data_IF_290902781728
#
_entry.id   IF_290902781728
#
_cell.length_a   1.000
_cell.length_b   1.000
_cell.length_c   1.000
_cell.angle_alpha   90.00
_cell.angle_beta   90.00
_cell.angle_gamma   90.00
#
_symmetry.space_group_name_H-M   'P 1'
#
loop_
_entity.id
_entity.type
_entity.pdbx_description
1 polymer ?
#
# COMPACT_ATOMS: atom_id res chain seq x y z
N UNK A 1 -28.20 3.13 -45.93
CA UNK A 1 -27.65 2.05 -45.09
C UNK A 1 -27.92 1.98 -43.55
N UNK A 2 -28.79 1.02 -42.79
CA UNK A 2 -28.85 1.05 -41.55
C UNK A 2 -27.68 0.52 -40.80
N UNK A 3 -26.91 1.61 -39.85
CA UNK A 3 -25.81 1.21 -38.99
C UNK A 3 -26.57 0.29 -37.60
N UNK A 4 -26.04 -0.52 -37.87
CA UNK A 4 -26.16 -1.43 -36.46
C UNK A 4 -25.52 -1.61 -35.69
N UNK A 5 -25.85 -1.05 -34.17
CA UNK A 5 -24.53 -0.76 -33.25
C UNK A 5 -24.55 -1.86 -31.81
N UNK A 6 -24.16 -2.89 -32.08
CA UNK A 6 -24.00 -4.08 -30.91
C UNK A 6 -22.98 -3.14 -29.79
N UNK A 7 -23.85 -2.76 -28.50
CA UNK A 7 -23.39 -2.64 -27.56
C UNK A 7 -23.06 -4.42 -26.81
N UNK A 8 -21.39 -4.39 -26.63
CA UNK A 8 -21.16 -5.21 -25.99
C UNK A 8 -21.28 -4.61 -24.39
N UNK A 9 -21.90 -4.73 -23.81
CA UNK A 9 -21.79 -4.90 -22.55
C UNK A 9 -20.71 -5.67 -21.81
N UNK A 10 -19.37 -4.94 -21.55
CA UNK A 10 -18.77 -6.08 -20.80
C UNK A 10 -18.96 -6.27 -19.47
N UNK A 11 -19.43 -7.93 -19.64
CA UNK A 11 -19.72 -8.45 -18.15
C UNK A 11 -18.73 -8.29 -17.60
N UNK A 12 -18.99 -6.82 -16.38
CA UNK A 12 -18.14 -7.29 -15.24
C UNK A 12 -18.78 -8.44 -14.38
N UNK A 13 -18.70 -9.90 -14.43
CA UNK A 13 -19.05 -10.46 -14.00
C UNK A 13 -18.47 -10.52 -12.49
N UNK A 14 -19.37 -9.56 -11.78
CA UNK A 14 -19.74 -9.70 -10.11
C UNK A 14 -19.52 -11.20 -9.52
N UNK A 15 -18.23 -11.33 -8.83
CA UNK A 15 -18.57 -12.84 -8.09
C UNK A 15 -19.38 -12.80 -7.20
N UNK A 16 -20.39 -13.82 -7.21
CA UNK A 16 -21.29 -13.11 -6.23
C UNK A 16 -21.46 -14.04 -4.99
N UNK A 17 -19.76 -13.61 -4.01
CA UNK A 17 -19.33 -14.04 -2.93
C UNK A 17 -18.87 -12.89 -2.48
N UNK A 18 -19.46 -12.08 -1.88
CA UNK A 18 -19.40 -11.45 -0.42
C UNK A 18 -20.26 -10.40 -0.27
N UNK A 19 -21.21 -10.93 0.33
CA UNK A 19 -22.40 -10.49 0.49
C UNK A 19 -22.71 -11.34 1.93
N UNK A 20 -21.86 -11.37 2.99
CA UNK A 20 -22.23 -11.76 4.33
C UNK A 20 -20.74 -11.50 5.26
N UNK A 21 -21.06 -10.56 6.21
CA UNK A 21 -20.22 -10.09 7.10
C UNK A 21 -19.78 -8.61 6.64
N UNK A 22 -20.13 -7.64 6.43
CA UNK A 22 -19.98 -6.11 7.10
C UNK A 22 -20.65 -6.23 9.00
N UNK A 23 -19.46 -7.06 9.88
CA UNK A 23 -19.62 -6.28 11.25
C UNK A 23 -18.95 -5.02 11.14
N UNK A 24 -19.58 -4.14 11.30
CA UNK A 24 -19.01 -2.61 11.53
C UNK A 24 -17.75 -2.82 12.80
N UNK A 25 -16.83 -2.85 12.72
CA UNK A 25 -15.50 -3.18 13.44
C UNK A 25 -15.65 -1.72 14.48
N UNK A 26 -15.46 -1.99 15.61
CA UNK A 26 -15.48 -0.52 16.28
C UNK A 26 -13.95 -0.24 16.35
N UNK A 27 -13.97 0.82 16.10
CA UNK A 27 -12.88 1.79 15.87
C UNK A 27 -12.17 1.91 17.30
N UNK A 28 -11.46 0.87 18.28
CA UNK A 28 -10.97 0.69 19.08
C UNK A 28 -9.66 0.81 19.24
N UNK A 29 -8.73 1.75 19.13
CA UNK A 29 -7.64 1.76 19.40
C UNK A 29 -6.93 0.72 20.64
N UNK A 30 -7.44 0.12 20.42
CA UNK A 30 -6.48 -1.06 21.46
C UNK A 30 -4.73 -1.12 21.35
N UNK A 31 -4.03 -0.58 21.69
CA UNK A 31 -3.04 -0.47 21.86
C UNK A 31 -2.71 -1.64 23.25
N UNK A 32 -2.26 -3.08 22.72
CA UNK A 32 -2.05 -3.70 23.56
C UNK A 32 -0.87 -3.75 23.77
N UNK A 33 0.08 -3.95 24.73
CA UNK A 33 1.54 -3.49 25.44
C UNK A 33 1.89 -4.99 25.05
N UNK A 34 1.60 -5.80 24.19
CA UNK A 34 2.21 -6.76 23.49
C UNK A 34 3.35 -6.80 22.31
N UNK A 35 4.81 -6.41 22.87
CA UNK A 35 5.33 -6.94 22.60
C UNK A 35 6.38 -7.06 20.90
N UNK A 36 5.42 -5.65 20.12
CA UNK A 36 6.30 -5.93 18.79
C UNK A 36 7.42 -5.47 18.27
N UNK A 37 8.54 -6.24 18.19
CA UNK A 37 9.66 -6.70 18.47
C UNK A 37 9.86 -6.14 17.11
N UNK A 38 10.80 -5.05 16.68
CA UNK A 38 11.21 -4.71 15.33
C UNK A 38 12.34 -5.63 15.18
N UNK A 39 12.72 -6.56 15.42
CA UNK A 39 13.84 -7.22 15.22
C UNK A 39 13.51 -9.26 16.47
N UNK A 40 12.34 -9.57 16.03
CA UNK A 40 11.70 -10.77 16.97
C UNK A 40 12.59 -11.83 16.52
N UNK A 41 13.82 -11.69 15.66
CA UNK A 41 14.87 -13.33 15.51
C UNK A 41 16.39 -12.57 15.95
N UNK A 42 16.17 -12.01 16.82
CA UNK A 42 17.49 -11.83 17.13
C UNK A 42 17.85 -11.32 18.91
N UNK A 43 18.88 -11.93 19.17
CA UNK A 43 19.38 -11.97 20.57
C UNK A 43 19.78 -10.88 20.83
N UNK A 44 19.62 -10.28 22.41
CA UNK A 44 20.02 -9.00 22.63
C UNK A 44 21.86 -8.37 21.93
N UNK A 45 22.00 -10.20 22.47
CA UNK A 45 23.98 -10.55 22.47
C UNK A 45 24.24 -10.35 20.69
N UNK A 46 23.14 -10.57 20.05
CA UNK A 46 23.78 -10.71 18.40
C UNK A 46 23.64 -9.25 17.82
N UNK A 47 22.69 -8.52 18.82
CA UNK A 47 22.49 -6.77 18.36
C UNK A 47 23.71 -6.35 18.97
N UNK A 48 24.59 -6.65 20.14
CA UNK A 48 25.34 -5.85 21.10
C UNK A 48 26.60 -6.11 20.14
N UNK A 49 26.68 -7.05 19.64
CA UNK A 49 28.31 -7.77 19.17
C UNK A 49 27.78 -6.79 17.58
N UNK A 50 26.96 -6.38 16.44
CA UNK A 50 26.73 -5.48 15.82
C UNK A 50 26.53 -4.04 15.74
N UNK A 51 26.14 -3.53 17.26
CA UNK A 51 27.14 -2.83 17.63
C UNK A 51 28.45 -2.03 17.60
N UNK A 52 28.61 -3.19 18.26
CA UNK A 52 30.28 -3.16 18.49
C UNK A 52 31.11 -3.12 17.37
N UNK A 53 30.91 -4.25 16.15
CA UNK A 53 31.18 -4.22 14.90
C UNK A 53 31.27 -2.60 13.90
N UNK A 54 29.94 -1.84 14.37
CA UNK A 54 29.52 -0.96 13.44
C UNK A 54 31.02 0.13 13.11
N UNK A 55 31.00 0.65 12.04
CA UNK A 55 32.13 1.70 12.23
C UNK A 55 31.45 2.96 12.56
N UNK A 56 30.67 3.10 13.16
CA UNK A 56 30.22 4.66 13.89
C UNK A 56 29.55 4.49 14.83
N UNK A 57 28.74 3.12 14.81
CA UNK A 57 28.13 2.89 16.47
C UNK A 57 29.65 2.52 17.64
N UNK A 58 29.96 1.33 16.71
CA UNK A 58 31.27 1.03 17.89
C UNK A 58 32.39 2.02 18.26
N UNK A 59 32.56 2.71 17.58
CA UNK A 59 33.48 4.32 17.55
C UNK A 59 32.60 4.96 18.74
N UNK A 60 32.00 5.33 18.38
CA UNK A 60 30.72 5.67 20.00
C UNK A 60 30.80 5.08 21.18
N UNK A 61 30.77 3.74 20.76
CA UNK A 61 30.73 3.29 22.26
C UNK A 61 32.24 3.16 22.51
N UNK A 62 33.05 3.04 22.20
CA UNK A 62 34.47 3.56 22.70
C UNK A 62 34.75 4.73 23.46
N UNK A 63 34.37 5.48 22.81
CA UNK A 63 34.25 6.67 23.36
C UNK A 63 33.50 7.26 24.33
N UNK A 64 32.08 6.50 24.37
CA UNK A 64 31.15 6.32 25.46
C UNK A 64 32.10 5.40 26.88
N UNK A 65 32.84 4.87 26.57
CA UNK A 65 33.40 4.20 27.59
C UNK A 65 34.33 5.16 28.66
N UNK A 66 34.86 5.69 27.87
CA UNK A 66 35.76 6.67 28.05
C UNK A 66 35.28 7.81 29.48
N UNK A 67 33.96 7.51 29.14
CA UNK A 67 33.50 8.82 29.85
C UNK A 67 33.20 10.15 30.06
N UNK A 68 33.92 10.51 28.78
CA UNK A 68 34.08 11.91 28.34
C UNK A 68 33.67 12.18 27.12
N UNK A 69 32.76 13.38 27.30
CA UNK A 69 32.25 14.02 26.26
C UNK A 69 33.50 14.76 25.28
N UNK A 70 33.69 14.03 23.93
CA UNK A 70 34.50 15.21 23.24
C UNK A 70 34.33 16.41 23.05
N UNK A 71 35.71 17.22 22.96
CA UNK A 71 35.44 18.68 23.17
C UNK A 71 35.08 18.99 21.58
N UNK A 72 34.74 20.17 21.28
CA UNK A 72 34.22 20.33 20.06
C UNK A 72 35.07 20.51 18.89
N UNK A 73 36.73 20.74 19.39
CA UNK A 73 37.76 20.87 18.28
C UNK A 73 38.39 18.87 18.20
N UNK A 74 37.95 18.55 18.59
CA UNK A 74 38.00 17.00 18.99
C UNK A 74 37.27 16.31 18.23
N UNK A 75 35.69 16.82 18.16
CA UNK A 75 34.37 16.42 17.29
C UNK A 75 34.77 17.09 15.55
N UNK A 76 35.49 17.33 15.52
CA UNK A 76 35.67 18.21 14.35
C UNK A 76 36.75 17.42 13.66
N UNK A 77 36.83 16.75 14.09
CA UNK A 77 38.40 15.96 13.10
C UNK A 77 37.55 14.18 13.45
N UNK A 78 36.31 13.76 13.67
CA UNK A 78 35.43 12.25 13.27
C UNK A 78 35.07 12.61 12.18
N UNK A 79 33.81 11.63 11.86
CA UNK A 79 33.08 11.75 10.56
C UNK A 79 32.10 11.90 10.63
N UNK A 80 31.14 12.39 10.02
CA UNK A 80 29.67 13.64 10.24
C UNK A 80 28.73 13.09 10.96
N UNK A 81 28.36 11.78 10.28
CA UNK A 81 27.72 10.55 11.20
C UNK A 81 28.05 10.11 12.60
N UNK A 82 29.35 10.12 13.28
CA UNK A 82 30.23 10.05 14.31
C UNK A 82 29.42 11.69 15.32
N UNK A 83 29.73 12.50 14.87
CA UNK A 83 29.41 13.71 15.22
C UNK A 83 28.02 14.15 15.49
N UNK A 84 27.32 13.73 14.52
CA UNK A 84 25.97 13.77 15.05
C UNK A 84 25.66 13.03 16.22
N UNK A 85 26.12 11.60 16.32
CA UNK A 85 25.43 10.74 17.44
C UNK A 85 25.90 11.55 18.85
N UNK A 86 27.77 12.10 18.95
CA UNK A 86 28.19 12.83 19.78
C UNK A 86 27.15 14.05 19.86
N UNK A 87 26.59 14.62 19.25
CA UNK A 87 25.63 15.99 19.05
C UNK A 87 24.42 15.50 20.52
N UNK A 88 24.18 14.10 20.36
CA UNK A 88 23.13 13.37 20.78
C UNK A 88 23.56 12.92 22.38
N UNK A 89 24.88 13.14 22.88
CA UNK A 89 25.20 12.57 24.17
C UNK A 89 24.46 12.94 25.26
N UNK A 90 23.97 13.55 25.33
CA UNK A 90 23.21 14.18 27.05
C UNK A 90 21.45 13.21 26.82
N UNK A 91 21.14 12.35 25.76
CA UNK A 91 20.27 11.72 25.66
C UNK A 91 20.29 10.63 24.95
N UNK A 92 21.65 9.93 25.98
CA UNK A 92 22.35 8.63 24.91
C UNK A 92 22.05 7.77 26.41
N UNK A 93 21.72 6.57 26.60
CA UNK A 93 21.93 5.53 27.96
C UNK A 93 21.76 4.59 27.18
N UNK A 94 22.76 4.31 28.07
CA UNK A 94 23.06 2.26 27.85
C UNK A 94 22.69 1.17 28.93
N UNK A 95 21.61 0.70 28.29
CA UNK A 95 21.24 -0.68 29.21
C UNK A 95 21.79 -2.23 28.34
N UNK A 96 22.11 -2.71 29.13
CA UNK A 96 23.00 -4.41 29.00
C UNK A 96 23.57 -4.26 27.71
N UNK A 97 24.49 -3.19 28.00
CA UNK A 97 25.71 -3.01 26.64
C UNK A 97 24.97 -2.67 25.50
N UNK A 98 23.98 -2.20 25.23
CA UNK A 98 23.10 -1.93 23.98
C UNK A 98 22.94 -0.41 24.13
N UNK A 99 23.47 0.81 23.11
CA UNK A 99 22.97 1.59 22.95
C UNK A 99 21.61 2.07 22.27
N UNK A 100 20.82 3.20 23.50
CA UNK A 100 19.91 3.91 23.44
C UNK A 100 19.82 5.29 23.12
N UNK A 101 18.77 5.85 22.70
CA UNK A 101 18.16 7.31 22.60
C UNK A 101 17.30 7.39 23.59
N UNK A 102 17.22 8.64 24.31
CA UNK A 102 15.85 9.03 25.10
C UNK A 102 15.06 10.15 24.32
N UNK A 103 14.17 10.31 23.90
CA UNK A 103 13.46 11.71 23.59
C UNK A 103 12.32 11.84 24.02
N UNK A 104 11.45 12.70 24.59
CA UNK A 104 10.38 12.63 24.53
C UNK A 104 9.52 13.48 23.38
N UNK A 105 8.30 12.50 22.87
CA UNK A 105 7.40 12.55 22.38
C UNK A 105 6.01 13.35 22.95
N UNK A 106 5.70 14.31 21.93
CA UNK A 106 4.19 14.53 22.32
C UNK A 106 3.61 13.74 22.63
N UNK A 107 3.17 12.71 21.46
CA UNK A 107 2.01 11.84 21.75
C UNK A 107 2.45 10.57 22.42
N UNK A 108 3.45 10.11 23.30
CA UNK A 108 4.18 8.94 23.75
C UNK A 108 4.31 8.99 24.55
N UNK A 109 4.96 10.36 25.09
CA UNK A 109 5.87 10.77 26.14
C UNK A 109 7.41 10.24 26.05
N UNK A 110 7.94 9.59 26.94
CA UNK A 110 9.45 9.31 26.73
C UNK A 110 9.15 8.06 26.31
N UNK A 111 9.87 8.07 24.98
CA UNK A 111 10.26 7.34 23.93
C UNK A 111 11.76 6.69 24.20
N UNK A 112 12.27 5.63 24.28
CA UNK A 112 13.41 4.53 24.20
C UNK A 112 13.51 4.13 22.79
N UNK A 113 14.82 4.56 22.28
CA UNK A 113 15.19 4.16 21.00
C UNK A 113 16.09 3.53 20.51
N UNK A 114 16.15 2.31 20.68
CA UNK A 114 17.67 1.73 19.86
C UNK A 114 18.26 2.01 18.87
N UNK A 115 19.58 2.37 19.15
CA UNK A 115 20.29 2.79 17.66
C UNK A 115 20.39 1.87 16.49
N UNK A 116 19.71 1.19 16.09
CA UNK A 116 20.48 0.01 15.00
C UNK A 116 21.89 0.23 14.15
N UNK A 117 22.41 -0.68 14.46
CA UNK A 117 23.51 -1.18 13.13
C UNK A 117 23.08 -1.06 12.10
N UNK A 118 24.32 -0.44 11.07
CA UNK A 118 23.82 -0.66 9.72
C UNK A 118 23.10 -1.42 8.85
N UNK A 119 23.86 -2.86 9.58
CA UNK A 119 23.33 -4.09 9.18
C UNK A 119 22.31 -4.27 9.42
N UNK A 120 21.21 -4.18 10.02
CA UNK A 120 20.17 -4.52 10.75
C UNK A 120 18.70 -3.73 10.41
N UNK A 121 19.31 -2.45 9.58
CA UNK A 121 18.26 -1.31 9.28
C UNK A 121 17.20 -2.48 8.55
N UNK A 122 17.76 -2.74 7.35
CA UNK A 122 17.04 -3.50 6.22
C UNK A 122 16.25 -4.46 6.83
N UNK A 123 16.51 -5.13 7.80
CA UNK A 123 15.58 -6.54 8.64
C UNK A 123 14.46 -5.62 9.45
N UNK A 124 15.26 -4.15 10.14
CA UNK A 124 13.70 -3.72 10.68
C UNK A 124 13.35 -3.29 9.50
N UNK A 125 13.12 -2.89 8.52
CA UNK A 125 12.20 -2.41 7.58
C UNK A 125 11.76 -3.31 6.76
N UNK A 126 12.29 -4.84 6.40
CA UNK A 126 11.10 -5.82 6.59
C UNK A 126 10.52 -6.15 7.15
N UNK A 127 10.48 -6.15 8.69
CA UNK A 127 9.49 -6.01 9.43
C UNK A 127 9.10 -5.30 9.71
N UNK A 128 9.01 -4.11 9.75
CA UNK A 128 8.05 -2.44 9.86
C UNK A 128 7.42 -3.20 8.68
N UNK A 129 7.65 -2.56 7.08
CA UNK A 129 7.25 -2.73 6.02
C UNK A 129 6.38 -3.91 5.58
N UNK A 130 7.09 -4.83 5.22
CA UNK A 130 6.70 -6.09 4.33
C UNK A 130 5.92 -6.82 5.21
N UNK A 131 6.23 -7.13 6.48
CA UNK A 131 5.74 -7.92 7.19
C UNK A 131 4.86 -7.52 7.74
N UNK A 132 3.79 -6.48 7.91
CA UNK A 132 2.64 -5.51 8.31
C UNK A 132 1.99 -4.98 6.93
N UNK A 133 2.05 -5.43 6.32
CA UNK A 133 1.02 -5.15 5.44
C UNK A 133 1.66 -3.77 4.40
N UNK A 134 2.42 -3.74 4.23
CA UNK A 134 3.07 -2.73 3.19
C UNK A 134 1.92 -1.47 3.54
N UNK A 135 2.49 -0.88 4.70
CA UNK A 135 1.79 0.27 5.30
C UNK A 135 2.40 2.06 4.25
N UNK A 136 2.12 2.75 4.99
CA UNK A 136 2.08 4.32 4.25
C UNK A 136 3.64 4.49 4.73
N UNK A 137 4.32 5.33 4.04
CA UNK A 137 6.02 5.85 4.38
C UNK A 137 5.60 6.40 5.92
N UNK A 138 4.35 7.26 5.78
CA UNK A 138 4.46 7.91 7.85
C UNK A 138 4.32 6.53 8.59
N UNK A 139 3.40 5.85 8.56
CA UNK A 139 2.82 4.93 9.48
C UNK A 139 4.14 3.90 10.05
N UNK A 140 5.32 3.73 8.86
CA UNK A 140 6.31 3.00 8.94
C UNK A 140 7.14 3.87 9.81
N UNK A 141 7.44 4.81 9.34
CA UNK A 141 8.49 5.58 9.94
C UNK A 141 7.92 5.85 11.46
N UNK A 142 6.52 6.11 11.51
CA UNK A 142 6.05 6.57 12.86
C UNK A 142 6.51 4.92 13.71
N UNK A 143 5.61 3.39 13.45
CA UNK A 143 6.15 2.63 13.92
C UNK A 143 7.49 1.98 14.49
N UNK A 144 8.76 2.26 13.20
CA UNK A 144 10.20 2.69 13.63
C UNK A 144 10.31 3.33 14.52
N UNK A 145 10.24 4.62 14.53
CA UNK A 145 10.55 5.63 15.87
C UNK A 145 10.03 5.52 16.72
N UNK A 146 9.02 4.54 17.09
CA UNK A 146 8.59 4.28 18.66
C UNK A 146 10.12 3.28 18.96
N UNK A 147 10.29 2.79 18.56
CA UNK A 147 11.18 1.72 19.16
C UNK A 147 12.97 2.11 18.71
N UNK A 148 13.30 2.31 17.43
CA UNK A 148 14.26 2.32 16.34
C UNK A 148 15.03 3.97 15.93
N UNK A 149 16.12 4.36 16.36
CA UNK A 149 16.91 5.45 15.38
C UNK A 149 17.92 5.14 15.00
N UNK A 150 18.49 5.44 13.58
CA UNK A 150 19.26 6.06 13.39
C UNK A 150 19.55 7.48 12.35
N UNK A 151 20.34 8.21 12.26
CA UNK A 151 20.91 8.93 11.56
C UNK A 151 20.15 8.88 10.00
N UNK A 152 19.04 10.08 9.38
CA UNK A 152 18.85 9.94 7.97
C UNK A 152 17.61 9.07 8.07
N UNK A 153 16.73 8.25 9.14
CA UNK A 153 16.08 7.18 9.26
C UNK A 153 14.92 7.34 8.35
N UNK A 154 13.93 9.20 8.45
CA UNK A 154 13.21 9.11 7.22
C UNK A 154 13.30 8.66 5.83
N UNK A 155 14.51 9.41 5.49
CA UNK A 155 15.13 9.42 3.89
C UNK A 155 15.18 7.61 3.63
N UNK A 156 15.92 6.88 4.77
CA UNK A 156 16.29 5.36 4.04
C UNK A 156 15.04 4.47 4.12
N UNK A 157 14.05 4.88 4.99
CA UNK A 157 12.54 4.45 4.85
C UNK A 157 11.59 4.58 3.70
N UNK A 158 11.65 6.20 3.96
CA UNK A 158 11.20 6.57 2.27
C UNK A 158 11.52 5.79 1.10
N UNK A 159 12.65 5.57 0.60
CA UNK A 159 13.65 5.34 -0.22
C UNK A 159 13.34 3.72 -0.30
N UNK A 160 13.09 3.30 0.94
CA UNK A 160 13.06 1.47 1.04
C UNK A 160 11.74 1.68 0.07
N UNK A 161 10.50 2.00 1.09
CA UNK A 161 9.01 1.97 0.72
C UNK A 161 8.69 2.35 -0.99
N UNK A 162 9.31 3.52 -1.55
CA UNK A 162 9.23 3.94 -2.64
C UNK A 162 9.53 2.47 -3.52
N UNK A 163 10.74 1.80 -3.38
CA UNK A 163 11.09 0.71 -4.20
C UNK A 163 10.47 -0.76 -3.92
N UNK A 164 9.30 -0.47 -3.10
CA UNK A 164 8.90 -2.07 -2.80
C UNK A 164 7.84 -1.59 -3.93
N UNK A 165 7.97 -2.95 -5.07
CA UNK A 165 6.83 -3.40 -5.97
C UNK A 165 5.83 -3.45 -5.70
N UNK A 166 5.37 -4.42 -4.69
CA UNK A 166 3.82 -4.59 -4.33
C UNK A 166 3.57 -3.35 -4.10
N UNK A 167 3.97 -2.45 -3.09
CA UNK A 167 3.53 -0.86 -2.85
C UNK A 167 3.19 0.03 -4.43
N UNK A 168 4.24 0.01 -5.77
CA UNK A 168 4.07 0.47 -6.51
C UNK A 168 3.28 0.09 -7.54
N UNK A 169 3.15 -1.20 -7.53
CA UNK A 169 1.95 -1.73 -8.64
C UNK A 169 0.30 -1.28 -7.80
N UNK A 170 0.17 -1.66 -6.49
CA UNK A 170 -1.28 -0.69 -5.67
C UNK A 170 -1.38 0.31 -6.09
N UNK A 171 -0.40 1.40 -6.31
CA UNK A 171 -0.63 2.46 -6.45
C UNK A 171 -0.63 2.95 -8.03
N UNK A 172 -0.53 2.11 -8.83
CA UNK A 172 -0.37 2.43 -10.13
C UNK A 172 -1.91 3.20 -10.56
N UNK A 173 -1.57 4.48 -10.95
CA UNK A 173 -2.76 4.65 -11.58
C UNK A 173 -3.57 3.93 -12.67
N UNK A 174 -4.69 3.89 -12.60
CA UNK A 174 -5.47 2.95 -12.80
C UNK A 174 -5.83 3.11 -14.58
N UNK A 175 -5.63 3.32 -15.71
CA UNK A 175 -5.37 4.26 -17.16
C UNK A 175 -6.64 4.68 -17.02
N UNK A 176 -6.85 6.56 -16.80
CA UNK A 176 -8.38 6.83 -16.95
C UNK A 176 -8.91 6.24 -17.94
N UNK A 177 -9.74 5.29 -18.17
CA UNK A 177 -10.62 5.36 -18.92
C UNK A 177 -11.43 6.28 -19.50
N UNK A 178 -10.86 7.00 -20.57
CA UNK A 178 -11.75 8.22 -21.07
C UNK A 178 -12.55 7.37 -21.83
N UNK A 179 -13.69 7.69 -21.74
CA UNK A 179 -14.85 7.23 -22.60
C UNK A 179 -14.46 7.28 -24.03
N UNK A 180 -13.99 6.96 -25.12
CA UNK A 180 -14.32 7.78 -26.40
C UNK A 180 -15.62 8.54 -26.52
N UNK A 181 -14.80 10.02 -27.08
CA UNK A 181 -15.29 11.03 -27.11
C UNK A 181 -16.74 11.04 -28.51
N UNK A 182 -17.73 10.60 -28.09
CA UNK A 182 -18.97 10.92 -29.05
C UNK A 182 -19.97 10.08 -28.99
N UNK A 183 -21.35 10.86 -28.43
CA UNK A 183 -22.35 10.32 -28.03
C UNK A 183 -23.11 10.34 -30.02
N UNK A 184 -23.35 8.77 -29.99
CA UNK A 184 -24.20 8.94 -31.26
C UNK A 184 -25.89 9.17 -31.40
N UNK A 185 -25.74 10.38 -32.16
CA UNK A 185 -26.92 11.37 -32.49
C UNK A 185 -27.66 10.30 -33.81
N UNK A 186 -28.92 9.81 -33.74
CA UNK A 186 -29.95 9.80 -34.57
C UNK A 186 -30.37 10.66 -34.91
N UNK A 187 -30.54 11.30 -36.67
CA UNK A 187 -31.46 12.02 -37.44
C UNK A 187 -32.43 11.60 -37.94
N UNK A 188 -33.10 10.62 -37.86
CA UNK A 188 -34.24 10.23 -38.57
C UNK A 188 -34.64 8.85 -37.78
N UNK A 189 -35.30 8.26 -37.98
CA UNK A 189 -35.86 6.54 -37.71
C UNK A 189 -35.07 5.78 -37.98
N UNK A 190 -34.87 4.26 -37.67
CA UNK A 190 -34.18 3.71 -38.48
C UNK A 190 -32.78 3.52 -38.92
N UNK A 191 -31.90 4.71 -38.46
CA UNK A 191 -30.86 5.11 -38.82
C UNK A 191 -29.52 4.48 -38.07
N UNK A 192 -29.96 4.51 -36.28
CA UNK A 192 -28.83 4.17 -35.15
C UNK A 192 -29.79 2.80 -34.70
N UNK A 193 -30.19 1.87 -35.01
CA UNK A 193 -30.54 0.57 -34.18
C UNK A 193 -29.52 0.08 -33.03
N UNK A 194 -30.32 0.31 -31.61
CA UNK A 194 -29.32 -0.08 -30.37
C UNK A 194 -29.51 -1.80 -29.80
N UNK A 195 -28.36 -2.57 -29.86
CA UNK A 195 -29.38 -3.76 -30.20
C UNK A 195 -28.27 -4.68 -28.18
N UNK A 196 -29.35 -4.97 -27.72
CA UNK A 196 -28.59 -5.63 -26.48
C UNK A 196 -29.07 -6.86 -26.03
N UNK A 197 -28.54 -7.44 -25.30
CA UNK A 197 -29.21 -9.11 -25.17
C UNK A 197 -28.84 -9.06 -23.29
N UNK A 198 -29.75 -9.36 -23.18
CA UNK A 198 -30.47 -9.55 -21.24
C UNK A 198 -30.60 -10.61 -21.06
N UNK A 199 -30.04 -11.32 -20.51
CA UNK A 199 -30.85 -12.72 -19.57
C UNK A 199 -31.88 -12.35 -18.23
N UNK A 200 -32.70 -12.68 -18.45
CA UNK A 200 -33.96 -12.73 -17.25
C UNK A 200 -33.87 -13.38 -16.66
N UNK A 201 -34.35 -13.40 -15.24
CA UNK A 201 -34.64 -14.84 -14.43
C UNK A 201 -35.64 -15.81 -14.95
N UNK A 202 -35.20 -17.01 -15.04
CA UNK A 202 -35.47 -18.32 -16.00
C UNK A 202 -37.36 -18.21 -15.11
N UNK A 203 -38.18 -17.46 -15.97
CA UNK A 203 -39.89 -17.86 -15.73
C UNK A 203 -39.93 -18.73 -17.05
N UNK A 204 -40.08 -19.86 -16.87
CA UNK A 204 -40.86 -20.93 -18.33
C UNK A 204 -39.78 -21.30 -18.84
N UNK A 205 -38.26 -21.16 -18.86
CA UNK A 205 -37.52 -21.71 -19.33
C UNK A 205 -37.51 -20.85 -20.56
N UNK A 206 -37.85 -19.45 -20.47
CA UNK A 206 -37.08 -18.18 -21.01
C UNK A 206 -35.99 -17.21 -20.75
N UNK A 207 -34.77 -17.30 -20.82
CA UNK A 207 -33.85 -16.66 -19.94
C UNK A 207 -32.79 -15.84 -21.21
N UNK A 208 -32.96 -15.97 -22.57
CA UNK A 208 -32.53 -14.78 -23.41
C UNK A 208 -33.49 -14.13 -24.12
N UNK A 209 -33.29 -12.76 -23.75
CA UNK A 209 -33.79 -11.35 -24.36
C UNK A 209 -33.33 -10.52 -25.50
N UNK A 210 -33.83 -10.51 -26.58
CA UNK A 210 -32.72 -9.69 -27.34
C UNK A 210 -33.90 -8.42 -27.44
N UNK A 211 -33.35 -7.12 -27.11
CA UNK A 211 -33.85 -5.81 -26.83
C UNK A 211 -33.02 -5.12 -28.07
N UNK A 212 -34.16 -4.49 -29.49
CA UNK A 212 -33.71 -3.46 -29.95
C UNK A 212 -34.53 -2.07 -30.18
N UNK A 213 -33.77 -1.06 -30.00
CA UNK A 213 -34.26 0.14 -29.47
C UNK A 213 -33.61 1.36 -31.09
N UNK A 214 -34.52 1.84 -31.46
CA UNK A 214 -34.42 2.94 -32.62
C UNK A 214 -34.13 4.13 -32.17
N UNK A 215 -32.29 4.31 -32.05
CA UNK A 215 -32.35 5.85 -31.18
C UNK A 215 -33.07 7.18 -31.38
N UNK A 216 -33.71 6.91 -32.97
CA UNK A 216 -34.21 8.31 -32.79
C UNK A 216 -35.67 8.05 -32.41
N UNK A 217 -36.27 6.93 -32.73
CA UNK A 217 -38.36 7.15 -32.31
C UNK A 217 -38.09 6.83 -31.06
N UNK A 218 -37.20 6.00 -30.07
CA UNK A 218 -37.01 5.43 -28.82
C UNK A 218 -37.93 4.29 -28.80
N UNK A 219 -38.66 3.66 -30.01
CA UNK A 219 -38.95 2.35 -29.89
C UNK A 219 -38.62 1.61 -29.58
N UNK A 220 -38.67 0.74 -28.93
CA UNK A 220 -38.29 -0.30 -28.32
C UNK A 220 -38.96 -1.99 -28.67
N UNK A 221 -38.26 -2.97 -28.94
CA UNK A 221 -39.10 -3.56 -29.52
C UNK A 221 -38.03 -5.20 -28.66
N UNK A 222 -38.58 -6.03 -27.64
CA UNK A 222 -38.18 -7.03 -26.95
C UNK A 222 -38.27 -8.52 -27.57
N UNK A 223 -37.54 -9.47 -27.83
CA UNK A 223 -37.98 -10.59 -28.44
C UNK A 223 -37.10 -12.18 -27.67
N UNK A 224 -37.78 -12.83 -27.37
CA UNK A 224 -37.26 -13.93 -26.34
C UNK A 224 -36.57 -15.05 -27.74
N UNK A 225 -35.63 -15.19 -27.21
CA UNK A 225 -34.59 -15.94 -27.47
C UNK A 225 -34.65 -17.98 -27.43
N UNK A 226 -34.50 -18.39 -28.11
CA UNK A 226 -34.55 -20.08 -27.58
C UNK A 226 -32.93 -20.74 -28.01
N UNK A 227 -32.24 -19.70 -27.99
CA UNK A 227 -30.51 -20.53 -28.54
C UNK A 227 -29.53 -18.97 -28.31
N UNK A 228 -28.48 -19.19 -27.28
CA UNK A 228 -27.35 -18.11 -27.32
C UNK A 228 -26.97 -17.55 -28.12
N UNK A 229 -26.67 -16.47 -27.91
CA UNK A 229 -26.06 -14.96 -28.88
C UNK A 229 -25.28 -15.10 -30.19
N UNK A 230 -24.76 -16.44 -30.16
CA UNK A 230 -24.18 -16.39 -31.36
C UNK A 230 -24.51 -16.98 -32.81
N UNK A 231 -25.86 -17.18 -32.43
CA UNK A 231 -27.12 -17.62 -33.72
C UNK A 231 -27.25 -16.73 -34.28
N UNK A 232 -28.02 -15.53 -33.46
CA UNK A 232 -29.02 -15.33 -34.11
C UNK A 232 -28.81 -13.62 -34.84
N UNK A 233 -27.31 -13.71 -34.74
CA UNK A 233 -26.67 -12.53 -35.12
C UNK A 233 -26.73 -12.59 -36.85
N UNK A 234 -26.89 -13.93 -37.29
CA UNK A 234 -26.84 -14.13 -39.14
C UNK A 234 -28.04 -13.81 -39.15
N UNK A 235 -29.46 -14.04 -38.70
CA UNK A 235 -31.01 -13.91 -39.36
C UNK A 235 -31.29 -12.48 -39.44
N UNK A 236 -30.12 -10.98 -38.90
CA UNK A 236 -30.75 -10.01 -39.10
C UNK A 236 -30.23 -9.39 -40.56
N UNK A 237 -29.36 -9.85 -41.15
CA UNK A 237 -28.54 -9.42 -42.25
C UNK A 237 -28.94 -10.10 -43.65
N UNK A 238 -29.87 -10.54 -43.60
CA UNK A 238 -30.51 -11.84 -44.66
C UNK A 238 -31.77 -10.84 -45.09
#
# INVERSE_FOLDING_TARGET
MLKIYLTFAVETVVPNDLASNIQSVPTKSVYTEESFVTLPSLDRLDIKDLQERDPVVGKFIEIWNTKRKPLRSEQRKCDKPLVTLLRQWDRIEVEDGLIYRIIIDPNHGQLKQMKVPAMLRNKVLDNCHDKLGHQEIERTFTNVRLRCYWPGMFNHIKDYCKKCERCIVSKMPQPAITPAMGHLIANRPLQILAIDFTVLEPAYGKENVLVMTDSFTKFTRAQYLRKTRKQTLLLMYC
#
